data_IF_299924251779
#
_entry.id   IF_299924251779
#
_cell.length_a   1.000
_cell.length_b   1.000
_cell.length_c   1.000
_cell.angle_alpha   90.00
_cell.angle_beta   90.00
_cell.angle_gamma   90.00
#
_symmetry.space_group_name_H-M   'P 1'
#
loop_
_entity.id
_entity.type
_entity.pdbx_description
1 polymer ?
#
# COMPACT_ATOMS: atom_id res chain seq x y z
N UNK A 1 -22.72 -8.88 17.39
CA UNK A 1 -21.93 -9.97 17.20
C UNK A 1 -20.64 -9.49 17.28
N UNK A 2 -20.08 -9.85 18.57
CA UNK A 2 -18.87 -9.68 18.41
C UNK A 2 -17.23 -10.26 17.62
N UNK A 3 -16.75 -9.58 17.04
CA UNK A 3 -16.02 -10.13 16.29
C UNK A 3 -14.68 -10.61 16.79
N UNK A 4 -14.99 -10.89 18.03
CA UNK A 4 -13.71 -11.07 19.16
C UNK A 4 -12.81 -12.31 19.16
N UNK A 5 -13.32 -13.08 18.43
CA UNK A 5 -12.66 -14.61 18.24
C UNK A 5 -12.46 -15.45 16.55
N UNK A 6 -13.42 -14.44 15.65
CA UNK A 6 -13.47 -15.18 14.45
C UNK A 6 -11.80 -14.33 13.47
N UNK A 7 -11.23 -15.88 13.44
CA UNK A 7 -9.85 -15.31 12.23
C UNK A 7 -10.47 -14.72 11.15
N UNK A 8 -10.09 -13.08 11.04
CA UNK A 8 -10.11 -12.45 10.15
C UNK A 8 -9.63 -13.05 8.56
N UNK A 9 -10.24 -13.97 8.10
CA UNK A 9 -9.84 -14.46 6.51
C UNK A 9 -9.96 -13.33 5.28
N UNK A 10 -8.90 -12.77 5.31
CA UNK A 10 -8.99 -11.77 4.05
C UNK A 10 -8.95 -12.62 2.40
N UNK A 11 -7.87 -12.99 2.90
CA UNK A 11 -7.27 -13.77 1.28
C UNK A 11 -8.69 -14.79 0.96
N UNK A 12 -9.20 -14.06 0.25
CA UNK A 12 -10.80 -15.20 -0.33
C UNK A 12 -11.07 -14.57 -1.32
N UNK A 13 -12.44 -14.87 -1.99
CA UNK A 13 -13.05 -14.13 -3.10
C UNK A 13 -13.97 -13.37 -2.96
N UNK A 14 -13.95 -12.43 -3.73
CA UNK A 14 -14.84 -11.06 -2.48
C UNK A 14 -16.43 -10.79 -2.63
N UNK A 15 -17.52 -12.13 -2.36
CA UNK A 15 -18.15 -12.67 -2.10
C UNK A 15 -19.20 -11.32 -1.90
N UNK A 16 -19.09 -10.55 -1.36
CA UNK A 16 -19.83 -9.35 -0.71
C UNK A 16 -19.93 -8.72 -2.12
N UNK A 17 -19.37 -8.65 -3.02
CA UNK A 17 -20.02 -7.75 -4.33
C UNK A 17 -20.99 -8.86 -5.27
N UNK A 18 -20.94 -10.38 -5.12
CA UNK A 18 -22.32 -10.70 -5.77
C UNK A 18 -23.54 -10.45 -4.91
N UNK A 19 -23.20 -9.86 -3.52
CA UNK A 19 -24.32 -9.50 -2.99
C UNK A 19 -24.90 -8.15 -2.70
N UNK A 20 -23.86 -7.21 -2.98
CA UNK A 20 -24.22 -6.22 -3.92
C UNK A 20 -25.10 -5.53 -4.82
N UNK A 21 -24.44 -6.40 -5.75
CA UNK A 21 -25.12 -6.59 -7.08
C UNK A 21 -26.44 -6.95 -7.33
N UNK A 22 -26.62 -8.56 -6.51
CA UNK A 22 -28.30 -8.55 -6.43
C UNK A 22 -28.84 -7.99 -5.74
N UNK A 23 -28.50 -7.28 -4.54
CA UNK A 23 -29.26 -5.93 -3.76
C UNK A 23 -29.29 -5.14 -4.92
N UNK A 24 -28.49 -4.39 -5.37
CA UNK A 24 -28.82 -3.81 -6.34
C UNK A 24 -29.73 -3.63 -7.72
N UNK A 25 -29.65 -5.21 -7.90
CA UNK A 25 -30.67 -5.38 -9.20
C UNK A 25 -32.24 -5.58 -8.37
N UNK A 26 -32.28 -5.77 -7.26
CA UNK A 26 -33.58 -5.79 -6.10
C UNK A 26 -34.03 -4.48 -5.88
N UNK A 27 -33.03 -3.44 -5.66
CA UNK A 27 -33.43 -2.21 -5.68
C UNK A 27 -33.74 -1.47 -7.21
N UNK A 28 -33.06 -1.79 -7.99
CA UNK A 28 -33.82 -1.70 -9.44
C UNK A 28 -34.61 -1.57 -10.13
N UNK A 29 -35.23 -3.14 -9.57
CA UNK A 29 -36.46 -3.72 -9.84
C UNK A 29 -37.88 -2.83 -8.79
N UNK A 30 -37.26 -2.82 -7.69
CA UNK A 30 -38.53 -1.91 -6.75
C UNK A 30 -38.69 -0.57 -7.34
N UNK A 31 -37.32 0.44 -7.52
CA UNK A 31 -37.96 1.43 -8.17
C UNK A 31 -38.58 0.99 -9.71
N UNK A 32 -38.63 0.05 -10.59
CA UNK A 32 -38.59 0.28 -11.60
C UNK A 32 -40.15 -0.50 -12.19
N UNK A 33 -40.06 -1.43 -11.52
CA UNK A 33 -41.53 -2.42 -11.66
C UNK A 33 -41.46 -3.16 -10.17
N UNK A 34 -42.48 -1.59 -9.86
CA UNK A 34 -42.81 -2.27 -8.32
C UNK A 34 -43.87 -2.97 -8.38
N UNK A 35 -44.96 -3.55 -9.11
CA UNK A 35 -45.96 -4.30 -10.02
C UNK A 35 -45.36 -5.85 -9.83
N UNK A 36 -43.80 -5.99 -10.25
CA UNK A 36 -43.47 -7.39 -10.43
C UNK A 36 -42.89 -8.06 -9.26
N UNK A 37 -42.91 -7.04 -8.04
CA UNK A 37 -42.94 -7.60 -6.61
C UNK A 37 -43.77 -7.53 -5.42
N UNK A 38 -45.15 -7.45 -6.29
CA UNK A 38 -46.64 -7.40 -6.03
C UNK A 38 -46.61 -6.69 -4.20
N UNK A 39 -45.82 -5.15 -4.63
CA UNK A 39 -45.62 -4.01 -3.52
C UNK A 39 -46.34 -2.97 -3.92
N UNK A 40 -47.10 -2.18 -2.66
CA UNK A 40 -47.81 -0.94 -3.27
C UNK A 40 -46.42 -0.16 -3.14
N UNK A 41 -46.71 1.22 -4.06
CA UNK A 41 -45.57 1.92 -4.71
C UNK A 41 -44.71 2.35 -3.39
N UNK A 42 -45.78 3.15 -2.48
CA UNK A 42 -44.80 3.67 -1.38
C UNK A 42 -43.98 2.45 -0.53
N UNK A 43 -44.29 1.27 -0.80
CA UNK A 43 -43.46 0.58 0.38
C UNK A 43 -42.18 -0.33 -0.67
N UNK A 44 -42.48 0.18 -2.23
CA UNK A 44 -41.72 -0.82 -3.11
C UNK A 44 -40.60 0.41 -2.62
N UNK A 45 -40.98 1.87 -2.78
CA UNK A 45 -39.75 2.70 -2.53
C UNK A 45 -38.48 2.72 -1.15
N UNK A 46 -39.53 2.46 -0.09
CA UNK A 46 -38.72 2.25 1.29
C UNK A 46 -37.73 1.29 0.73
N UNK A 47 -38.73 -0.04 0.42
CA UNK A 47 -38.12 -1.50 0.17
C UNK A 47 -36.86 -1.33 -0.64
N UNK A 48 -36.23 -0.55 -2.06
CA UNK A 48 -35.37 -0.38 -2.67
C UNK A 48 -34.57 0.74 -2.12
N UNK A 49 -34.82 1.48 -0.93
CA UNK A 49 -33.53 2.15 -0.07
C UNK A 49 -32.92 1.48 0.66
N UNK A 50 -34.18 0.24 1.86
CA UNK A 50 -33.01 -0.84 2.18
C UNK A 50 -32.10 -1.51 1.50
N UNK A 51 -32.63 -1.74 0.13
CA UNK A 51 -31.65 -2.97 -0.92
C UNK A 51 -30.37 -1.74 -0.94
N UNK A 52 -30.58 -0.69 -1.67
CA UNK A 52 -29.03 0.49 -1.80
C UNK A 52 -28.73 0.66 -0.25
N UNK A 53 -29.34 1.11 0.67
CA UNK A 53 -28.09 0.73 1.69
C UNK A 53 -27.48 -0.77 2.05
N UNK A 54 -27.91 -1.83 1.76
CA UNK A 54 -27.29 -3.40 1.91
C UNK A 54 -26.42 -3.43 0.22
N UNK A 55 -26.55 -2.89 -0.76
CA UNK A 55 -25.81 -2.70 -1.87
C UNK A 55 -24.59 -2.21 -1.47
N UNK A 56 -24.43 -0.56 -0.91
CA UNK A 56 -23.38 0.26 -0.21
C UNK A 56 -22.57 -0.55 0.72
N UNK A 57 -23.38 -1.13 1.46
CA UNK A 57 -22.65 -1.87 2.89
C UNK A 57 -22.20 -2.50 2.67
N UNK A 58 -22.32 -4.05 1.59
CA UNK A 58 -21.94 -5.07 1.04
C UNK A 58 -20.62 -4.46 0.02
N UNK A 59 -20.99 -3.12 -1.22
CA UNK A 59 -19.55 -3.23 -1.74
C UNK A 59 -18.23 -2.35 -1.40
N UNK A 60 -18.48 -1.90 0.38
CA UNK A 60 -17.54 -1.29 1.23
C UNK A 60 -16.53 -2.55 1.61
N UNK A 61 -17.60 -3.59 1.99
CA UNK A 61 -16.98 -5.30 2.34
C UNK A 61 -16.14 -5.37 1.67
N UNK A 62 -16.78 -6.01 -0.21
CA UNK A 62 -16.12 -6.22 -1.36
C UNK A 62 -14.61 -5.31 -1.37
N UNK A 63 -15.02 -4.18 -1.10
CA UNK A 63 -13.82 -3.57 -1.51
C UNK A 63 -12.24 -3.30 -0.42
N UNK A 64 -13.13 -3.41 0.61
CA UNK A 64 -12.03 -4.03 1.92
C UNK A 64 -11.00 -5.10 1.39
N UNK A 65 -12.00 -6.10 1.03
CA UNK A 65 -10.91 -7.62 0.52
C UNK A 65 -10.19 -7.31 -0.96
N UNK A 66 -10.92 -6.55 -1.77
CA UNK A 66 -9.89 -6.07 -2.57
C UNK A 66 -8.37 -5.24 -2.96
N UNK A 67 -9.13 -4.42 -1.98
CA UNK A 67 -7.79 -3.17 -1.61
C UNK A 67 -6.57 -3.95 -0.97
N UNK A 68 -7.09 -5.36 -0.10
CA UNK A 68 -5.98 -6.01 0.50
C UNK A 68 -4.98 -6.94 -0.02
N UNK A 69 -5.81 -7.71 -1.31
CA UNK A 69 -5.67 -8.28 -2.30
C UNK A 69 -4.52 -7.29 -3.05
N UNK A 70 -5.01 -6.27 -3.33
CA UNK A 70 -4.35 -5.30 -4.05
C UNK A 70 -2.72 -5.19 -3.32
N UNK A 71 -2.95 -4.43 -2.06
CA UNK A 71 -1.63 -4.57 -1.16
C UNK A 71 -0.73 -5.15 -0.99
N UNK A 72 -1.16 -6.40 -0.93
CA UNK A 72 -0.09 -7.68 -1.03
C UNK A 72 0.72 -7.76 -2.22
N UNK A 73 -0.01 -7.50 -3.57
CA UNK A 73 0.87 -7.65 -4.98
C UNK A 73 1.91 -6.80 -5.03
N UNK A 74 1.34 -5.31 -4.26
CA UNK A 74 2.44 -4.00 -4.91
C UNK A 74 2.91 -3.21 -3.41
N UNK A 75 4.09 -3.43 -3.31
CA UNK A 75 4.76 -2.41 -2.39
C UNK A 75 4.01 -0.94 -2.55
N UNK A 76 3.52 -0.08 -1.65
CA UNK A 76 2.79 0.88 -1.77
C UNK A 76 4.07 2.65 -2.17
N UNK A 77 4.04 3.19 -3.12
CA UNK A 77 5.30 4.00 -3.09
C UNK A 77 4.86 5.19 -2.50
N UNK A 78 6.08 5.22 -1.16
CA UNK A 78 6.25 6.39 -0.10
C UNK A 78 7.38 7.32 -0.76
N UNK A 79 7.33 8.14 -0.79
CA UNK A 79 7.64 9.66 -1.51
C UNK A 79 7.49 10.94 -0.48
N UNK A 80 8.78 11.08 -0.34
CA UNK A 80 9.19 12.49 1.02
C UNK A 80 10.09 13.35 0.71
N UNK A 81 9.77 14.36 0.52
CA UNK A 81 10.33 15.63 -0.23
C UNK A 81 11.08 15.95 1.20
N UNK A 82 12.50 16.92 1.49
CA UNK A 82 13.22 16.58 2.49
C UNK A 82 12.72 17.68 3.87
N UNK A 83 11.90 18.55 3.22
CA UNK A 83 10.69 19.66 3.71
C UNK A 83 9.62 19.28 4.90
N UNK A 84 9.19 17.91 4.55
CA UNK A 84 8.50 17.11 5.04
C UNK A 84 8.90 16.11 5.54
N UNK A 85 10.07 15.80 5.90
CA UNK A 85 10.60 14.93 7.18
C UNK A 85 10.67 15.39 8.34
N UNK A 86 9.16 14.97 9.44
CA UNK A 86 8.97 15.22 10.64
C UNK A 86 10.36 15.01 11.21
N UNK A 87 10.83 16.08 12.43
CA UNK A 87 11.97 16.24 13.61
C UNK A 87 11.45 16.61 14.68
N UNK A 88 11.53 15.74 15.83
CA UNK A 88 11.33 15.75 16.91
C UNK A 88 12.54 15.70 17.57
N UNK A 89 12.28 16.36 19.37
CA UNK A 89 13.03 16.50 20.19
C UNK A 89 13.59 15.26 20.79
N UNK A 90 12.35 14.03 20.53
CA UNK A 90 12.33 12.88 21.64
C UNK A 90 11.77 11.83 20.68
N UNK A 91 11.66 12.17 18.88
CA UNK A 91 11.28 11.10 18.40
C UNK A 91 12.00 10.58 17.31
N UNK A 92 12.58 9.77 16.69
CA UNK A 92 13.26 9.58 15.80
C UNK A 92 11.86 8.96 14.62
N UNK A 93 11.81 9.82 13.88
CA UNK A 93 11.37 9.07 12.09
C UNK A 93 11.88 7.85 11.69
N UNK A 94 10.90 6.53 11.33
CA UNK A 94 11.74 6.00 10.68
C UNK A 94 11.04 5.49 8.99
N UNK A 95 9.91 6.23 9.00
CA UNK A 95 8.97 5.86 7.98
C UNK A 95 7.69 5.55 7.95
N UNK A 96 6.94 4.89 7.14
CA UNK A 96 5.54 4.43 7.37
C UNK A 96 5.81 3.00 7.61
N UNK A 97 4.94 2.11 8.25
CA UNK A 97 4.64 0.87 8.72
C UNK A 97 3.77 0.71 9.73
N UNK A 98 3.30 -0.06 10.61
CA UNK A 98 2.98 -0.22 11.63
C UNK A 98 3.74 -1.47 12.82
N UNK A 99 2.54 -1.31 14.15
CA UNK A 99 3.06 -2.18 15.06
C UNK A 99 2.95 -3.71 15.11
N UNK A 100 3.91 -4.46 14.61
CA UNK A 100 3.88 -5.63 14.32
C UNK A 100 2.59 -6.30 15.39
N UNK A 101 1.93 -7.05 15.08
CA UNK A 101 0.78 -8.05 15.66
C UNK A 101 0.84 -9.43 15.71
N UNK A 102 0.43 -10.24 16.19
CA UNK A 102 -0.34 -11.60 16.16
C UNK A 102 -0.95 -11.84 14.25
N UNK A 103 -2.11 -10.49 14.48
CA UNK A 103 -2.98 -10.52 13.28
C UNK A 103 -1.68 -10.55 11.78
N UNK A 104 -0.77 -9.75 12.22
CA UNK A 104 0.14 -9.79 11.08
C UNK A 104 1.11 -10.90 10.33
N UNK A 105 1.32 -11.66 11.39
CA UNK A 105 2.25 -12.88 11.41
C UNK A 105 1.17 -14.04 10.34
N UNK A 106 -0.10 -13.95 10.88
CA UNK A 106 -1.32 -14.77 10.80
C UNK A 106 -1.31 -14.63 9.25
N UNK A 107 -1.67 -12.98 8.76
CA UNK A 107 -2.28 -12.40 7.75
C UNK A 107 -0.77 -13.18 6.41
N UNK A 108 0.82 -12.96 7.14
CA UNK A 108 1.76 -13.23 6.00
C UNK A 108 1.59 -15.01 6.03
N UNK A 109 1.50 -15.41 6.97
CA UNK A 109 1.62 -16.65 7.05
C UNK A 109 0.69 -17.61 5.90
N UNK A 110 -0.59 -17.11 6.24
CA UNK A 110 -1.55 -17.53 4.91
C UNK A 110 -1.28 -17.16 3.39
N UNK A 111 -0.38 -16.35 3.31
CA UNK A 111 0.39 -15.59 2.26
C UNK A 111 0.90 -17.15 1.03
N UNK A 112 1.32 -18.23 2.52
CA UNK A 112 2.15 -19.22 2.19
C UNK A 112 1.57 -20.39 1.31
N UNK A 113 0.04 -20.05 2.25
CA UNK A 113 -0.99 -21.28 1.46
C UNK A 113 -1.02 -21.54 0.01
N UNK A 114 -0.82 -22.76 -0.77
CA UNK A 114 -1.19 -23.23 -2.23
C UNK A 114 -3.09 -22.46 -2.44
N UNK A 115 -3.73 -22.61 -1.34
CA UNK A 115 -5.38 -21.99 -2.27
C UNK A 115 -4.96 -20.53 -2.43
N UNK A 116 -4.26 -19.69 -2.13
CA UNK A 116 -4.58 -18.11 -2.03
C UNK A 116 -3.66 -17.63 -2.88
N UNK A 117 -2.87 -18.89 -3.49
CA UNK A 117 -1.60 -18.71 -3.98
C UNK A 117 -2.05 -17.84 -6.20
N UNK A 118 -3.64 -17.86 -6.08
CA UNK A 118 -3.90 -17.66 -7.53
C UNK A 118 -4.42 -16.19 -6.92
N UNK A 119 -4.35 -15.76 -5.89
CA UNK A 119 -4.48 -13.75 -5.04
C UNK A 119 -3.72 -13.24 -5.28
N UNK A 120 -2.59 -13.66 -5.35
CA UNK A 120 -0.91 -13.45 -4.73
C UNK A 120 0.06 -13.19 -6.32
N UNK A 121 -0.80 -13.95 -7.29
CA UNK A 121 -0.24 -13.83 -8.68
C UNK A 121 -0.55 -12.61 -9.51
N UNK A 122 0.30 -11.93 -10.13
CA UNK A 122 -0.47 -10.69 -10.86
C UNK A 122 -1.44 -11.11 -11.73
N UNK A 123 -2.41 -10.07 -12.54
CA UNK A 123 -3.54 -10.78 -13.63
C UNK A 123 -2.83 -10.75 -14.47
N UNK A 124 -4.18 -11.84 -15.55
CA UNK A 124 -3.40 -12.31 -16.38
C UNK A 124 -3.61 -10.83 -17.58
N UNK A 125 -4.15 -9.76 -17.53
CA UNK A 125 -3.70 -8.47 -17.93
C UNK A 125 -2.53 -7.77 -18.08
N UNK A 126 -2.25 -7.76 -16.65
CA UNK A 126 -0.58 -8.11 -16.22
C UNK A 126 0.07 -8.59 -16.51
N UNK A 127 0.03 -9.85 -16.86
CA UNK A 127 0.97 -10.79 -17.31
C UNK A 127 0.80 -10.13 -19.09
N UNK A 128 0.00 -10.30 -19.70
CA UNK A 128 -0.05 -9.84 -21.19
C UNK A 128 0.52 -8.89 -21.03
N UNK A 129 0.37 -7.77 -20.70
CA UNK A 129 0.76 -6.09 -20.70
C UNK A 129 2.50 -6.28 -20.69
N UNK A 130 2.89 -7.28 -19.59
CA UNK A 130 4.41 -7.31 -19.78
C UNK A 130 4.94 -8.21 -20.84
N UNK A 131 4.37 -9.26 -21.68
CA UNK A 131 4.63 -10.03 -22.53
C UNK A 131 4.55 -9.34 -23.94
N UNK A 132 3.39 -8.50 -23.77
CA UNK A 132 3.08 -7.69 -25.28
C UNK A 132 4.82 -6.27 -24.87
N UNK A 133 4.69 -5.68 -23.99
CA UNK A 133 6.06 -4.65 -23.60
C UNK A 133 7.30 -5.50 -23.91
N UNK A 134 7.69 -7.10 -23.94
CA UNK A 134 8.65 -7.32 -24.11
C UNK A 134 9.09 -7.63 -25.78
N UNK A 135 7.69 -8.18 -25.69
CA UNK A 135 7.46 -8.19 -28.15
C UNK A 135 7.78 -7.38 -28.72
N UNK A 136 7.11 -5.94 -28.20
CA UNK A 136 6.94 -4.90 -28.35
C UNK A 136 8.17 -3.76 -28.39
N UNK A 137 9.24 -4.34 -27.86
CA UNK A 137 10.30 -3.34 -27.08
C UNK A 137 11.05 -2.59 -28.62
N UNK A 138 11.22 -3.54 -29.33
CA UNK A 138 12.01 -2.82 -30.64
C UNK A 138 11.00 -2.38 -31.95
N UNK A 139 10.18 -3.33 -32.03
CA UNK A 139 8.94 -3.21 -32.67
C UNK A 139 8.31 -1.61 -32.60
N UNK A 140 7.56 -1.89 -31.87
CA UNK A 140 6.45 -0.64 -31.53
C UNK A 140 7.04 0.28 -30.38
N UNK A 141 8.01 1.07 -30.13
CA UNK A 141 8.90 1.42 -28.78
C UNK A 141 7.50 2.55 -28.21
N UNK A 142 6.47 2.78 -28.93
CA UNK A 142 5.44 4.08 -28.12
C UNK A 142 4.60 2.91 -27.82
N UNK A 143 3.94 1.96 -27.86
CA UNK A 143 3.20 0.87 -27.38
C UNK A 143 4.01 0.19 -25.61
N UNK A 144 5.45 -0.02 -25.76
CA UNK A 144 5.82 -0.26 -25.02
C UNK A 144 5.85 1.18 -23.93
N UNK A 145 6.54 1.98 -23.75
CA UNK A 145 6.15 3.37 -23.23
C UNK A 145 4.70 3.15 -22.88
N UNK A 146 3.81 3.39 -23.50
CA UNK A 146 2.50 3.57 -22.98
C UNK A 146 1.88 2.49 -21.87
N UNK A 147 2.65 1.11 -22.16
CA UNK A 147 2.60 0.27 -21.24
C UNK A 147 3.50 0.53 -19.86
N UNK A 148 4.69 0.74 -19.90
CA UNK A 148 5.80 0.90 -18.95
C UNK A 148 4.98 2.23 -17.66
N UNK A 149 4.04 3.60 -18.67
CA UNK A 149 4.01 4.64 -18.10
C UNK A 149 3.64 4.43 -16.44
N UNK A 150 4.54 5.08 -15.22
CA UNK A 150 4.14 4.67 -14.19
C UNK A 150 2.89 5.76 -13.69
N UNK A 151 1.79 5.38 -14.74
CA UNK A 151 0.62 6.97 -14.35
C UNK A 151 -0.60 6.12 -13.41
N UNK A 152 -1.28 6.84 -11.95
CA UNK A 152 -2.38 6.36 -11.61
C UNK A 152 -3.77 5.37 -12.20
N UNK A 153 -3.75 6.11 -13.45
CA UNK A 153 -4.58 5.33 -14.11
C UNK A 153 -4.12 4.16 -15.21
N UNK A 154 -2.73 3.98 -15.33
CA UNK A 154 -2.57 2.34 -15.88
C UNK A 154 -3.16 2.05 -15.03
N UNK A 155 -3.82 0.62 -15.89
CA UNK A 155 -4.39 -0.75 -15.00
C UNK A 155 -3.23 -1.45 -14.58
N UNK A 156 -2.56 -1.65 -15.95
CA UNK A 156 -1.43 -2.49 -15.79
C UNK A 156 -0.17 -1.93 -15.36
N UNK A 157 0.10 -0.71 -14.75
CA UNK A 157 1.03 -0.03 -14.14
C UNK A 157 2.33 -1.07 -13.57
N UNK A 158 3.81 -0.34 -14.25
CA UNK A 158 4.58 -1.56 -13.52
C UNK A 158 4.95 -1.69 -12.11
N UNK A 159 5.31 -2.68 -11.42
CA UNK A 159 5.58 -2.70 -10.03
C UNK A 159 6.64 -1.77 -9.73
N UNK A 160 7.03 -1.11 -8.76
CA UNK A 160 7.57 -0.15 -8.30
C UNK A 160 9.35 -1.25 -8.62
N UNK A 161 10.36 -0.73 -9.04
CA UNK A 161 12.08 -1.41 -8.26
C UNK A 161 12.19 -1.18 -7.47
N UNK A 162 11.45 -1.81 -6.38
CA UNK A 162 12.06 -1.96 -5.27
C UNK A 162 12.37 -3.31 -4.90
N UNK A 163 13.46 -4.04 -4.07
CA UNK A 163 13.47 -4.73 -3.36
C UNK A 163 12.45 -5.40 -2.22
N UNK A 164 12.48 -6.65 -2.11
CA UNK A 164 11.63 -7.18 -0.43
C UNK A 164 10.61 -8.03 -1.17
N UNK A 165 10.45 -8.45 -0.12
CA UNK A 165 9.06 -9.03 -0.38
C UNK A 165 7.84 -8.48 0.16
N UNK A 166 6.54 -8.10 -1.00
CA UNK A 166 5.56 -7.37 -0.75
C UNK A 166 4.71 -7.99 -0.22
N UNK A 167 4.50 -8.75 0.51
CA UNK A 167 3.56 -10.00 1.03
C UNK A 167 3.85 -8.99 2.89
N UNK A 168 5.52 -8.59 3.17
CA UNK A 168 5.63 -8.39 4.38
C UNK A 168 5.20 -6.45 4.98
N UNK A 169 5.17 -6.07 3.55
CA UNK A 169 4.62 -4.70 3.77
C UNK A 169 2.91 -4.79 3.25
N UNK A 170 2.26 -5.46 2.95
CA UNK A 170 1.67 -6.03 2.51
C UNK A 170 0.02 -6.41 3.21
N UNK A 171 0.51 -7.12 4.44
CA UNK A 171 -0.22 -7.57 5.76
C UNK A 171 -1.19 -6.69 6.10
N UNK A 172 -1.09 -5.38 5.86
CA UNK A 172 -1.30 -4.25 6.85
C UNK A 172 -1.48 -3.25 5.70
N UNK A 173 -2.82 -2.80 5.10
CA UNK A 173 -3.17 -1.56 4.21
C UNK A 173 -3.16 -0.15 4.85
N UNK A 174 -2.94 -0.07 6.37
CA UNK A 174 -3.44 0.67 7.07
C UNK A 174 -2.10 1.58 7.53
N UNK A 175 -1.05 1.76 6.99
CA UNK A 175 0.12 2.10 7.70
C UNK A 175 -0.01 3.62 8.02
N UNK A 176 0.73 3.83 9.44
CA UNK A 176 0.83 4.87 10.00
C UNK A 176 2.48 5.39 9.94
N UNK A 177 2.74 6.83 10.83
CA UNK A 177 3.76 7.10 10.87
C UNK A 177 4.59 6.14 12.03
N UNK A 178 5.72 5.61 11.72
CA UNK A 178 6.77 5.09 13.07
C UNK A 178 8.03 5.23 13.22
N UNK A 179 7.74 5.79 14.61
CA UNK A 179 9.01 6.32 15.25
C UNK A 179 9.65 5.45 16.54
N UNK A 180 11.00 5.60 16.75
CA UNK A 180 11.04 5.41 17.78
C UNK A 180 11.84 6.44 18.82
N UNK A 181 12.03 6.15 20.27
CA UNK A 181 12.23 7.27 21.44
C UNK A 181 13.60 7.24 20.68
N UNK A 182 14.12 8.81 20.98
CA UNK A 182 15.45 9.24 20.88
C UNK A 182 16.52 8.55 21.42
N UNK A 183 15.83 8.61 23.12
CA UNK A 183 16.75 7.82 24.36
C UNK A 183 17.49 6.62 24.12
N UNK A 184 16.59 5.86 23.03
CA UNK A 184 16.62 4.51 23.17
C UNK A 184 18.17 4.25 22.02
N UNK A 185 18.22 5.51 21.51
CA UNK A 185 19.37 5.45 20.00
C UNK A 185 20.96 5.54 21.09
N UNK A 186 20.86 5.87 21.90
CA UNK A 186 21.97 5.75 22.40
C UNK A 186 23.00 4.25 22.74
N UNK A 187 22.22 3.75 22.60
CA UNK A 187 22.55 1.84 22.28
C UNK A 187 22.45 1.50 21.23
N UNK A 188 23.08 2.37 20.13
CA UNK A 188 23.63 2.02 18.73
C UNK A 188 22.19 1.54 18.12
N UNK A 189 22.40 1.76 16.86
CA UNK A 189 21.56 1.35 15.90
C UNK A 189 22.34 0.54 14.71
N UNK A 190 21.89 -0.83 14.68
CA UNK A 190 22.14 -1.22 13.40
C UNK A 190 21.29 -1.71 12.36
N UNK A 191 21.60 -1.08 10.65
CA UNK A 191 20.45 -1.34 10.04
C UNK A 191 21.31 -2.16 9.07
N UNK A 192 20.30 -3.33 8.75
CA UNK A 192 20.40 -4.33 8.03
C UNK A 192 19.96 -4.85 6.75
N UNK A 193 20.40 -4.58 5.96
CA UNK A 193 19.60 -4.88 4.17
C UNK A 193 20.23 -5.42 3.31
N UNK A 194 20.02 -5.88 2.04
CA UNK A 194 20.59 -6.19 0.52
C UNK A 194 20.60 -4.57 0.05
N UNK A 195 21.21 -4.73 -1.37
CA UNK A 195 21.71 -3.84 -2.12
C UNK A 195 20.04 -3.60 -2.56
N UNK A 196 19.54 -1.78 -2.58
CA UNK A 196 18.22 -1.50 -3.53
C UNK A 196 17.04 -2.01 -2.60
N UNK A 197 17.47 -2.09 -1.43
CA UNK A 197 16.25 -2.44 0.06
C UNK A 197 15.89 -1.18 0.76
N UNK A 198 16.65 -0.17 0.34
CA UNK A 198 16.21 1.28 0.92
C UNK A 198 17.43 1.53 2.00
N UNK A 199 18.36 0.73 2.39
CA UNK A 199 19.21 1.26 3.51
C UNK A 199 19.56 2.54 3.47
N UNK A 200 20.25 3.17 2.14
CA UNK A 200 20.67 4.38 2.15
C UNK A 200 20.09 5.62 2.05
N UNK A 201 18.43 5.21 1.69
CA UNK A 201 17.19 5.86 1.57
C UNK A 201 16.90 6.34 3.25
N UNK A 202 16.54 5.52 4.17
CA UNK A 202 16.50 5.33 5.18
C UNK A 202 17.54 6.04 6.24
N UNK A 203 19.13 5.83 5.68
CA UNK A 203 20.40 6.68 6.48
C UNK A 203 19.94 8.29 5.94
N UNK A 204 20.02 8.80 4.74
CA UNK A 204 19.41 9.96 4.73
C UNK A 204 18.18 10.45 5.26
N UNK A 205 17.36 9.61 5.44
CA UNK A 205 16.08 9.86 6.32
C UNK A 205 16.40 10.53 7.92
N UNK A 206 17.47 9.61 8.80
CA UNK A 206 18.11 9.65 10.05
C UNK A 206 19.20 10.49 9.59
N UNK A 207 19.79 11.01 9.27
CA UNK A 207 20.94 12.27 9.19
C UNK A 207 20.07 13.85 9.10
N UNK A 208 18.90 13.40 7.88
CA UNK A 208 18.58 14.69 7.84
C UNK A 208 17.71 15.16 9.27
N UNK A 209 17.50 14.04 9.89
CA UNK A 209 16.70 14.49 11.29
C UNK A 209 17.74 14.63 12.27
N UNK A 210 19.01 14.29 12.34
CA UNK A 210 20.10 14.57 13.01
C UNK A 210 20.29 16.34 12.67
N UNK A 211 21.27 16.45 11.43
CA UNK A 211 21.13 17.84 11.27
C UNK A 211 20.49 18.82 11.29
N UNK A 212 18.90 18.33 11.19
CA UNK A 212 17.79 19.46 12.01
C UNK A 212 17.78 19.42 13.08
N UNK A 213 18.27 18.82 14.00
CA UNK A 213 18.06 19.03 15.46
C UNK A 213 19.03 19.55 15.86
N UNK A 214 20.12 20.00 15.47
CA UNK A 214 21.49 20.28 15.69
C UNK A 214 22.41 19.62 16.13
N UNK A 215 22.41 18.29 15.80
CA UNK A 215 23.43 17.25 16.12
C UNK A 215 24.65 17.38 15.71
N UNK A 216 25.78 17.27 15.85
CA UNK A 216 26.99 16.89 14.86
C UNK A 216 26.74 15.73 14.51
N UNK A 217 26.98 15.45 13.01
CA UNK A 217 26.87 14.25 12.02
C UNK A 217 27.79 14.25 11.47
N UNK A 218 28.63 13.26 11.67
CA UNK A 218 29.99 12.53 10.79
C UNK A 218 29.42 11.47 9.83
N UNK A 219 29.96 11.40 9.14
CA UNK A 219 29.21 10.07 8.11
C UNK A 219 30.28 9.71 7.33
N UNK A 220 30.43 7.96 7.42
CA UNK A 220 31.49 7.68 6.79
C UNK A 220 30.85 6.45 5.71
N UNK A 221 31.04 7.04 4.40
CA UNK A 221 30.66 6.05 3.33
C UNK A 221 31.98 5.49 2.61
N UNK A 222 32.07 4.67 2.42
CA UNK A 222 33.43 3.37 1.83
C UNK A 222 32.63 3.39 0.39
N UNK A 223 31.50 3.62 0.08
CA UNK A 223 30.88 3.12 -1.38
C UNK A 223 31.12 4.17 -1.39
N UNK A 224 31.29 5.72 -1.48
CA UNK A 224 31.69 7.05 -1.79
C UNK A 224 30.21 7.65 -3.00
N UNK A 225 29.03 7.04 -1.95
CA UNK A 225 28.09 7.88 -2.75
C UNK A 225 27.58 9.54 -2.29
N UNK A 226 27.65 9.36 -4.13
CA UNK A 226 27.66 11.15 -4.15
C UNK A 226 26.69 11.91 -3.94
N UNK A 227 25.27 10.71 -4.24
CA UNK A 227 23.70 11.37 -3.99
C UNK A 227 23.90 11.69 -1.98
N UNK A 228 24.29 10.83 -1.50
CA UNK A 228 24.37 10.64 -0.11
C UNK A 228 25.01 12.29 0.41
N UNK A 229 26.10 12.21 -0.19
CA UNK A 229 27.26 13.30 0.27
C UNK A 229 26.46 14.89 -0.04
N UNK A 230 25.79 14.88 -1.91
CA UNK A 230 25.17 16.23 -1.78
C UNK A 230 23.48 16.26 -1.37
N UNK A 231 22.97 15.21 -0.44
CA UNK A 231 22.21 15.74 0.55
C UNK A 231 22.38 16.06 1.69
N UNK A 232 23.41 15.55 2.58
CA UNK A 232 24.08 15.99 3.69
C UNK A 232 24.47 17.68 3.42
N UNK A 233 24.84 17.83 2.44
CA UNK A 233 25.49 19.26 2.63
C UNK A 233 24.52 20.02 2.12
N UNK A 234 23.32 19.57 1.32
CA UNK A 234 22.12 20.74 1.17
C UNK A 234 21.08 20.69 2.54
N UNK A 235 21.24 19.68 3.53
CA UNK A 235 20.86 19.62 4.50
C UNK A 235 21.62 20.71 5.70
N UNK A 236 23.14 20.99 5.61
CA UNK A 236 23.84 21.47 6.75
C UNK A 236 23.49 22.97 6.08
N UNK A 237 23.81 23.12 4.44
CA UNK A 237 23.37 24.29 4.30
C UNK A 237 22.11 25.10 4.69
N UNK A 238 20.91 24.45 4.36
CA UNK A 238 19.49 24.58 5.40
C UNK A 238 19.37 24.94 6.20
N UNK A 239 20.16 24.68 7.39
CA UNK A 239 20.12 24.66 8.48
C UNK A 239 20.98 26.13 8.81
N UNK A 240 21.61 26.29 7.97
CA UNK A 240 23.01 27.28 8.52
C UNK A 240 24.26 26.60 9.27
N UNK A 241 24.55 25.31 8.79
CA UNK A 241 25.41 24.65 9.62
C UNK A 241 27.19 24.04 8.71
N UNK A 242 26.87 24.60 7.64
CA UNK A 242 28.15 24.27 6.94
C UNK A 242 29.57 24.32 7.08
#
# INVERSE_FOLDING_TARGET
MSDRYVMEALLRPAVELNTAVAAGCAAFVCVSAPWAVALAPSVSYVTAGAFVALAAVRTRQGLKILRYRRNLKRLPRYVMTSRQVPVSRYRLFLGKGFSWEQKHLQRLLETRRPEVQAFLQPSVAYRLARKTERWSEYRLPWLSRVLRTDARFNPVRPLPPAGGNPAIHGVEPDETDVSMDLGERVGHMLVLGTTRVGKTRLAELLITQDIRRGNTVVVIDPKGDADLLRRVWAEAHRTGRQ
#
